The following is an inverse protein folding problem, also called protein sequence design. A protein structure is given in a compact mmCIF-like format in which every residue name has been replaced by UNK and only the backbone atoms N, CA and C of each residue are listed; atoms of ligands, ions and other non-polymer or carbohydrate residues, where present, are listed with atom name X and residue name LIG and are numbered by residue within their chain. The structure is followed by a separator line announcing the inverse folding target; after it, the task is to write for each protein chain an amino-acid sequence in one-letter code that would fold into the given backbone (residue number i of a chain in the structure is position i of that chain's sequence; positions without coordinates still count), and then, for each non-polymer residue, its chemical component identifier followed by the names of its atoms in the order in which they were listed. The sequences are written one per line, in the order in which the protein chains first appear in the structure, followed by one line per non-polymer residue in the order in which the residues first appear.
data_IF_492931253457
#
_entry.id   IF_492931253457
#
_cell.length_a   1.000
_cell.length_b   1.000
_cell.length_c   1.000
_cell.angle_alpha   90.00
_cell.angle_beta   90.00
_cell.angle_gamma   90.00
#
_symmetry.space_group_name_H-M   'P 1'
#
loop_
_entity.id
_entity.type
_entity.pdbx_description
1 polymer ?
#
# COMPACT_ATOMS: atom_id res chain seq x y z
N UNK A 1 8.50 -16.54 -2.66
CA UNK A 1 8.30 -15.21 -2.64
C UNK A 1 9.43 -14.40 -3.13
N UNK A 2 8.67 -12.83 -3.25
CA UNK A 2 9.55 -11.93 -3.77
C UNK A 2 10.42 -11.71 -2.40
N UNK A 3 11.94 -11.20 -3.05
CA UNK A 3 12.25 -10.86 -1.79
C UNK A 3 11.89 -9.53 -1.59
N UNK A 4 11.84 -9.25 -0.20
CA UNK A 4 11.28 -7.95 0.37
C UNK A 4 12.71 -7.12 0.14
N UNK A 5 11.73 -5.87 -0.01
CA UNK A 5 13.04 -4.10 -0.33
C UNK A 5 13.56 -4.11 1.17
N UNK A 6 14.76 -3.46 1.03
CA UNK A 6 15.08 -2.82 2.33
C UNK A 6 13.79 -1.36 2.78
N UNK A 7 14.69 -0.97 3.73
CA UNK A 7 13.91 0.26 4.45
C UNK A 7 14.15 1.46 3.32
N UNK A 8 15.34 1.43 2.77
CA UNK A 8 15.49 2.83 1.96
C UNK A 8 14.92 2.89 0.52
N UNK A 9 15.04 1.43 -0.05
CA UNK A 9 14.37 1.33 -1.33
C UNK A 9 12.59 1.55 -1.32
N UNK A 10 11.78 0.79 0.29
CA UNK A 10 10.19 0.97 0.40
C UNK A 10 9.99 2.48 0.62
N UNK A 11 10.91 3.64 1.01
CA UNK A 11 11.02 4.97 1.12
C UNK A 11 10.92 5.87 -0.14
N UNK A 12 11.49 5.15 -0.79
CA UNK A 12 12.02 5.46 -2.59
C UNK A 12 10.74 4.74 -3.23
N UNK A 13 9.72 4.18 -2.96
CA UNK A 13 8.75 3.71 -3.56
C UNK A 13 7.61 3.85 -3.33
N UNK A 14 7.24 4.29 -1.41
CA UNK A 14 6.15 5.30 -1.13
C UNK A 14 6.59 6.66 -1.65
N UNK A 15 7.56 7.28 -1.77
CA UNK A 15 7.63 8.71 -2.56
C UNK A 15 7.29 8.77 -3.97
N UNK A 16 7.94 7.85 -4.84
CA UNK A 16 7.66 8.00 -6.29
C UNK A 16 5.76 7.00 -6.47
N UNK A 17 5.47 7.12 -5.33
CA UNK A 17 3.74 6.50 -5.18
C UNK A 17 3.02 7.76 -4.79
N UNK A 18 3.70 8.64 -4.56
CA UNK A 18 3.54 9.90 -4.04
C UNK A 18 3.69 11.13 -4.83
N UNK A 19 3.98 11.19 -5.88
CA UNK A 19 5.02 11.97 -6.34
C UNK A 19 4.16 13.37 -6.98
N UNK A 20 2.47 13.35 -6.52
CA UNK A 20 1.65 14.33 -6.63
C UNK A 20 1.95 14.97 -5.25
N UNK A 21 2.12 14.57 -4.46
CA UNK A 21 2.38 15.47 -2.91
C UNK A 21 3.68 15.43 -2.74
N UNK A 22 3.83 16.91 -1.61
CA UNK A 22 4.69 17.27 -0.90
C UNK A 22 4.81 16.98 0.68
N UNK A 23 5.02 15.56 0.25
CA UNK A 23 4.70 14.80 1.66
C UNK A 23 6.48 14.08 1.82
N UNK A 24 7.26 14.39 3.23
CA UNK A 24 8.67 13.46 2.96
C UNK A 24 8.66 11.99 3.01
N UNK A 25 9.40 11.43 1.70
CA UNK A 25 9.43 9.90 2.24
C UNK A 25 9.70 9.32 3.85
N UNK A 26 10.22 9.85 4.81
CA UNK A 26 10.39 9.90 6.45
C UNK A 26 8.89 9.22 6.79
N UNK A 27 7.60 10.89 6.64
CA UNK A 27 6.70 10.84 6.69
C UNK A 27 5.87 9.68 6.18
N UNK A 28 5.91 9.43 5.39
CA UNK A 28 5.14 8.35 4.55
C UNK A 28 5.92 6.98 4.90
N UNK A 29 6.96 6.75 5.23
CA UNK A 29 7.64 5.43 5.41
C UNK A 29 6.83 4.89 7.44
N UNK A 30 6.81 6.38 8.20
CA UNK A 30 6.61 6.25 9.79
C UNK A 30 5.07 5.95 9.76
N UNK A 31 4.55 6.85 8.57
CA UNK A 31 2.90 6.41 8.57
C UNK A 31 2.29 4.77 8.21
N UNK A 32 3.24 4.80 7.01
CA UNK A 32 3.31 2.82 6.38
C UNK A 32 3.35 1.84 7.75
N UNK A 33 4.67 2.32 8.62
CA UNK A 33 5.22 1.49 9.81
C UNK A 33 4.04 1.59 11.02
N UNK A 34 3.29 2.72 10.54
CA UNK A 34 2.50 2.92 11.96
C UNK A 34 3.30 3.30 13.29
N UNK A 35 4.14 3.93 12.92
CA UNK A 35 4.79 5.12 13.87
C UNK A 35 4.18 6.16 13.85
N UNK A 36 3.92 7.11 12.95
CA UNK A 36 2.69 8.23 12.81
C UNK A 36 1.20 7.57 12.21
N UNK A 37 0.47 8.39 12.84
CA UNK A 37 -1.41 7.99 12.23
C UNK A 37 -1.57 8.63 11.15
N UNK A 38 -0.90 10.13 10.82
CA UNK A 38 -1.19 10.02 9.55
C UNK A 38 -0.27 11.75 9.78
N UNK A 39 -0.18 12.17 8.24
CA UNK A 39 -0.13 13.76 8.05
C UNK A 39 -0.48 14.01 7.10
N UNK A 40 -1.26 15.52 6.98
CA UNK A 40 -2.17 16.19 6.49
C UNK A 40 -3.14 14.88 5.97
N UNK A 41 -4.18 14.35 4.86
CA UNK A 41 -5.22 13.80 4.25
C UNK A 41 -4.51 12.15 4.17
N UNK A 42 -3.06 11.78 4.46
CA UNK A 42 -2.66 10.52 4.39
C UNK A 42 -2.35 10.18 5.46
N UNK A 43 -3.51 8.59 5.28
CA UNK A 43 -3.13 7.51 6.40
C UNK A 43 -2.89 6.67 5.97
N UNK A 44 -2.20 5.50 6.78
CA UNK A 44 -2.44 3.81 6.29
C UNK A 44 -2.82 3.29 5.25
N UNK A 45 -4.24 3.61 5.42
CA UNK A 45 -5.46 2.97 4.49
C UNK A 45 -4.85 4.28 3.25
N UNK A 46 -4.85 5.29 3.32
CA UNK A 46 -4.66 5.94 1.82
C UNK A 46 -3.07 5.48 0.72
N UNK A 47 -1.95 5.21 1.72
CA UNK A 47 -0.67 4.72 1.50
C UNK A 47 -0.99 3.18 0.77
N UNK A 48 -1.77 2.37 1.14
CA UNK A 48 -2.40 0.90 0.77
C UNK A 48 -3.08 1.10 -0.24
N UNK A 49 -4.14 1.97 -0.40
CA UNK A 49 -5.29 2.30 -1.33
C UNK A 49 -3.94 2.61 -2.77
N UNK A 50 -2.63 3.66 -2.46
CA UNK A 50 -2.17 4.45 -3.66
C UNK A 50 -1.36 3.24 -4.14
N UNK A 51 -0.71 2.38 -3.39
CA UNK A 51 0.71 1.20 -3.52
C UNK A 51 -0.39 0.72 -4.47
N UNK A 52 -1.36 -0.18 -4.01
CA UNK A 52 -2.09 -1.04 -5.22
C UNK A 52 -2.77 -0.53 -5.94
N UNK A 53 -2.80 0.71 -6.01
CA UNK A 53 -3.11 0.90 -7.79
C UNK A 53 -1.85 1.24 -8.12
N UNK A 54 -0.46 1.90 -7.92
CA UNK A 54 0.47 2.63 -8.36
C UNK A 54 1.58 0.89 -9.11
N UNK A 55 1.56 0.02 -8.23
CA UNK A 55 2.18 -1.23 -8.65
C UNK A 55 1.86 -2.69 -9.21
N UNK A 56 2.39 -3.75 -9.15
CA UNK A 56 1.93 -4.53 -9.56
C UNK A 56 2.00 -5.26 -8.55
N UNK A 57 1.53 -6.91 -8.07
CA UNK A 57 1.40 -7.54 -7.84
C UNK A 57 2.63 -7.78 -6.63
N UNK A 58 4.11 -8.23 -7.76
CA UNK A 58 4.78 -9.05 -6.83
C UNK A 58 5.33 -7.24 -6.24
N UNK A 59 5.32 -6.04 -6.80
CA UNK A 59 6.01 -5.06 -6.39
C UNK A 59 5.36 -4.84 -4.87
N UNK A 60 3.91 -5.01 -4.90
CA UNK A 60 3.87 -4.92 -3.22
C UNK A 60 4.08 -6.19 -2.54
N UNK A 61 4.18 -7.06 -2.96
CA UNK A 61 4.51 -8.13 -2.19
C UNK A 61 6.50 -8.20 -1.80
N UNK A 62 7.06 -7.39 -2.62
CA UNK A 62 7.89 -6.83 -2.15
C UNK A 62 8.69 -5.79 -0.92
N UNK A 63 7.55 -4.65 -0.93
CA UNK A 63 7.11 -3.61 0.03
C UNK A 63 6.22 -4.34 1.05
N UNK A 64 5.28 -5.29 0.96
CA UNK A 64 4.48 -5.91 2.04
C UNK A 64 4.64 -6.94 2.50
N UNK A 65 5.09 -7.73 3.26
CA UNK A 65 4.95 -8.96 3.60
C UNK A 65 3.64 -9.60 3.28
N UNK A 66 3.40 -10.77 2.86
CA UNK A 66 1.80 -11.59 2.44
C UNK A 66 1.61 -11.47 4.40
N UNK A 67 2.13 -11.98 5.27
CA UNK A 67 1.72 -11.91 6.63
C UNK A 67 0.62 -10.18 7.29
N UNK A 68 1.10 -9.41 6.17
CA UNK A 68 0.47 -7.79 6.35
C UNK A 68 -0.74 -7.64 5.94
N UNK A 69 -0.92 -8.39 4.70
CA UNK A 69 -1.79 -8.26 3.16
C UNK A 69 -2.94 -8.41 3.75
N UNK A 70 -3.68 -8.66 5.00
CA UNK A 70 -5.42 -8.87 5.23
C UNK A 70 -5.57 -7.18 5.81
N UNK A 71 -4.28 -6.75 6.07
CA UNK A 71 -4.30 -4.81 6.79
C UNK A 71 -4.66 -4.51 5.22
N UNK A 72 -3.70 -4.54 4.46
CA UNK A 72 -4.25 -3.93 3.03
C UNK A 72 -4.89 -4.21 2.42
N UNK A 73 -5.84 -5.50 2.28
CA UNK A 73 -7.06 -6.17 1.93
C UNK A 73 -8.18 -5.82 2.38
N UNK A 74 -8.26 -4.83 3.58
CA UNK A 74 -9.44 -4.31 4.09
C UNK A 74 -10.34 -3.39 2.83
N UNK A 75 -11.44 -3.70 3.33
CA UNK A 75 -12.57 -3.21 2.57
C UNK A 75 -12.37 -1.87 2.59
N UNK A 76 -12.23 -0.75 4.14
CA UNK A 76 -11.90 0.27 3.57
C UNK A 76 -10.68 1.18 2.65
N UNK A 77 -9.51 -0.04 2.15
CA UNK A 77 -8.53 0.09 1.28
C UNK A 77 -9.21 0.09 0.18
N UNK A 78 -9.98 -1.43 -0.28
CA UNK A 78 -10.58 -1.33 -1.36
C UNK A 78 -11.39 -0.73 -2.13
N UNK A 79 -12.14 -0.02 -1.14
CA UNK A 79 -12.66 1.03 -0.97
C UNK A 79 -12.35 2.63 -2.57
N UNK A 80 -11.53 2.47 -1.83
CA UNK A 80 -10.84 3.43 -2.59
C UNK A 80 -9.71 3.42 -3.67
N UNK A 81 -10.02 2.23 -4.47
CA UNK A 81 -9.30 1.68 -5.74
C UNK A 81 -9.86 2.20 -6.99
N UNK A 82 -9.38 2.77 -7.74
CA UNK A 82 -10.13 3.27 -8.97
C UNK A 82 -8.97 2.99 -9.80
N UNK A 83 -9.48 2.26 -11.09
CA UNK A 83 -11.22 2.42 -11.53
C UNK A 83 -11.74 1.23 -10.79
N UNK A 84 -12.84 0.69 -10.92
CA UNK A 84 -13.85 -0.40 -10.16
C UNK A 84 -13.14 -1.62 -10.45
N UNK A 85 -12.63 -1.74 -11.78
CA UNK A 85 -12.09 -3.34 -12.27
C UNK A 85 -10.99 -3.83 -11.12
N UNK A 86 -10.17 -2.37 -10.99
CA UNK A 86 -8.45 -2.88 -10.19
C UNK A 86 -9.70 -3.01 -8.51
N UNK A 87 -10.22 -2.64 -8.20
CA UNK A 87 -11.13 -2.99 -6.87
C UNK A 87 -11.43 -4.32 -6.44
N UNK A 88 -12.20 -4.89 -8.34
CA UNK A 88 -12.96 -6.26 -7.93
C UNK A 88 -11.78 -7.04 -8.17
N UNK A 89 -10.58 -6.78 -8.99
CA UNK A 89 -9.46 -8.13 -8.76
C UNK A 89 -9.09 -7.67 -7.37
N UNK A 90 -8.86 -6.97 -6.80
CA UNK A 90 -8.33 -7.04 -5.04
C UNK A 90 -9.09 -7.80 -4.38
N UNK A 91 -10.54 -7.42 -4.25
CA UNK A 91 -11.77 -8.42 -4.07
C UNK A 91 -11.50 -9.74 -3.99
N UNK A 92 -11.24 -10.50 -4.94
CA UNK A 92 -10.93 -11.60 -5.52
C UNK A 92 -9.82 -11.92 -5.04
N UNK A 93 -8.85 -11.69 -5.12
CA UNK A 93 -7.53 -12.18 -4.22
C UNK A 93 -7.96 -11.82 -3.04
N UNK A 94 -8.40 -11.18 -2.50
CA UNK A 94 -8.88 -11.01 -0.52
C UNK A 94 -9.44 -12.46 -0.27
N UNK A 95 -10.73 -12.53 -1.35
CA UNK A 95 -10.88 -13.82 -1.14
C UNK A 95 -10.39 -15.14 -1.07
N UNK A 96 -9.20 -15.38 -2.30
CA UNK A 96 -8.72 -16.64 -2.52
C UNK A 96 -8.18 -16.90 -1.22
N UNK A 97 -7.37 -15.59 -0.56
CA UNK A 97 -6.04 -15.56 0.25
C UNK A 97 -6.23 -16.02 1.90
N UNK A 98 -7.55 -15.37 2.27
CA UNK A 98 -8.24 -15.18 3.24
C UNK A 98 -9.56 -15.95 3.51
N UNK A 99 -9.62 -16.97 2.63
CA UNK A 99 -10.84 -17.94 2.90
C UNK A 99 -10.47 -19.13 3.53
#
# INVERSE_FOLDING_TARGET
MPKQLTESEIKEKLKAAFWDINISKEDLFDIFSGKKESVYSVNQIKIYSRLLNSYDWYTILSIIPLKKMNNVLKDDVLKLLWPKSISKRYYNAKRILFQ
#
